data_IF_368158262328
#
_entry.id   IF_368158262328
#
_cell.length_a   1.000
_cell.length_b   1.000
_cell.length_c   1.000
_cell.angle_alpha   90.00
_cell.angle_beta   90.00
_cell.angle_gamma   90.00
#
_symmetry.space_group_name_H-M   'P 1'
#
loop_
_entity.id
_entity.type
_entity.pdbx_description
1 polymer ?
#
# COMPACT_ATOMS: atom_id res chain seq x y z
N UNK A 1 -5.54 10.21 -31.83
CA UNK A 1 -5.57 8.76 -31.42
C UNK A 1 -6.08 9.31 -30.06
N UNK A 2 -7.18 9.04 -28.97
CA UNK A 2 -7.83 9.15 -28.07
C UNK A 2 -6.50 8.80 -26.99
N UNK A 3 -5.80 7.79 -27.44
CA UNK A 3 -4.93 7.08 -25.95
C UNK A 3 -3.36 6.90 -26.69
N UNK A 4 -2.42 6.44 -25.87
CA UNK A 4 -0.87 6.21 -26.26
C UNK A 4 -0.70 4.54 -25.98
N UNK A 5 -0.62 3.46 -26.72
CA UNK A 5 -0.23 2.23 -26.59
C UNK A 5 1.48 2.31 -26.05
N UNK A 6 1.49 1.79 -24.93
CA UNK A 6 2.86 1.37 -24.06
C UNK A 6 2.78 0.37 -23.38
N UNK A 7 3.74 -0.67 -24.18
CA UNK A 7 4.14 -1.98 -23.06
C UNK A 7 3.01 -2.58 -23.32
N UNK A 8 1.72 -2.45 -24.03
CA UNK A 8 0.66 -3.41 -23.90
C UNK A 8 -0.29 -3.00 -23.07
N UNK A 9 -0.17 -1.06 -22.81
CA UNK A 9 -1.15 -1.35 -21.80
C UNK A 9 -1.79 0.75 -22.99
N UNK A 10 -2.79 0.65 -22.90
CA UNK A 10 -3.56 1.54 -23.47
C UNK A 10 -3.37 3.10 -22.59
N UNK A 11 -2.51 4.23 -22.75
CA UNK A 11 -2.69 5.47 -21.29
C UNK A 11 -3.53 6.14 -22.43
N UNK A 12 -4.78 6.63 -21.43
CA UNK A 12 -5.70 8.07 -21.78
C UNK A 12 -5.61 8.86 -20.91
N UNK A 13 -5.99 10.13 -21.47
CA UNK A 13 -6.13 11.12 -20.67
C UNK A 13 -6.88 10.91 -19.29
N UNK A 14 -8.27 10.51 -18.99
CA UNK A 14 -8.91 9.87 -17.98
C UNK A 14 -8.81 8.53 -17.36
N UNK A 15 -8.92 8.22 -16.11
CA UNK A 15 -8.66 6.86 -15.50
C UNK A 15 -10.05 6.73 -15.98
N UNK A 16 -11.18 7.04 -16.79
CA UNK A 16 -12.21 6.09 -17.14
C UNK A 16 -11.74 5.79 -18.63
N UNK A 17 -11.37 6.06 -19.12
CA UNK A 17 -11.12 5.78 -20.65
C UNK A 17 -10.29 5.23 -20.48
N UNK A 18 -9.11 5.01 -19.45
CA UNK A 18 -7.63 4.09 -19.06
C UNK A 18 -8.53 2.60 -18.45
N UNK A 19 -9.65 2.85 -17.80
CA UNK A 19 -10.36 1.39 -17.29
C UNK A 19 -11.11 0.73 -18.69
N UNK A 20 -11.80 1.80 -19.35
CA UNK A 20 -12.39 1.42 -20.48
C UNK A 20 -11.42 0.01 -21.34
N UNK A 21 -10.37 1.09 -21.94
CA UNK A 21 -9.60 0.40 -22.81
C UNK A 21 -8.77 -0.69 -22.59
N UNK A 22 -8.29 -0.95 -21.09
CA UNK A 22 -7.27 -2.03 -20.58
C UNK A 22 -8.64 -3.38 -19.89
N UNK A 23 -9.05 -2.57 -19.02
CA UNK A 23 -9.77 -3.68 -18.23
C UNK A 23 -11.02 -4.44 -18.50
N UNK A 24 -12.13 -3.82 -19.60
CA UNK A 24 -12.97 -4.15 -20.36
C UNK A 24 -12.55 -5.21 -20.94
N UNK A 25 -11.40 -4.82 -21.99
CA UNK A 25 -10.52 -5.78 -23.01
C UNK A 25 -10.56 -7.40 -22.74
N UNK A 26 -9.16 -6.89 -21.24
CA UNK A 26 -8.94 -8.07 -20.57
C UNK A 26 -10.19 -9.07 -19.84
N UNK A 27 -11.19 -8.43 -19.13
CA UNK A 27 -12.49 -9.42 -19.09
C UNK A 27 -12.82 -10.06 -20.36
N UNK A 28 -12.83 -9.67 -21.44
CA UNK A 28 -13.35 -10.20 -22.78
C UNK A 28 -12.28 -11.44 -23.01
N UNK A 29 -11.28 -11.02 -22.85
CA UNK A 29 -10.21 -12.19 -23.12
C UNK A 29 -10.01 -13.04 -22.08
N UNK A 30 -10.23 -12.77 -20.87
CA UNK A 30 -10.56 -14.04 -20.18
C UNK A 30 -11.93 -14.90 -20.23
N UNK A 31 -12.80 -13.85 -20.64
CA UNK A 31 -14.14 -14.80 -20.39
C UNK A 31 -13.76 -15.38 -21.91
N UNK A 32 -13.61 -15.75 -22.97
CA UNK A 32 -13.24 -16.51 -23.94
C UNK A 32 -12.42 -17.61 -23.91
N UNK A 33 -11.13 -17.22 -22.96
CA UNK A 33 -10.08 -17.98 -22.58
C UNK A 33 -10.42 -19.23 -21.36
N UNK A 34 -11.27 -18.64 -20.62
CA UNK A 34 -12.49 -19.58 -19.67
C UNK A 34 -13.25 -20.13 -20.61
N UNK A 35 -14.13 -20.08 -21.39
CA UNK A 35 -14.91 -20.32 -22.13
C UNK A 35 -14.10 -21.94 -23.06
N UNK A 36 -12.86 -21.38 -23.58
CA UNK A 36 -11.91 -22.54 -24.11
C UNK A 36 -11.77 -23.69 -23.57
N UNK A 37 -11.13 -23.00 -22.21
CA UNK A 37 -10.70 -24.05 -21.55
C UNK A 37 -12.04 -25.13 -20.37
N UNK A 38 -12.86 -24.79 -21.04
CA UNK A 38 -13.98 -25.44 -19.92
C UNK A 38 -14.10 -26.92 -20.39
N UNK A 39 -13.94 -27.30 -21.81
CA UNK A 39 -13.21 -28.29 -21.67
C UNK A 39 -12.15 -29.50 -21.85
N UNK A 40 -11.09 -28.62 -21.30
CA UNK A 40 -10.20 -29.16 -21.53
C UNK A 40 -9.82 -29.70 -20.25
N UNK A 41 -10.45 -28.76 -18.79
CA UNK A 41 -9.48 -29.21 -17.53
C UNK A 41 -10.70 -29.71 -17.34
N UNK A 42 -10.16 -31.05 -16.57
CA UNK A 42 -11.51 -32.08 -16.07
C UNK A 42 -11.88 -31.87 -14.55
N UNK A 43 -10.32 -31.44 -13.96
CA UNK A 43 -10.47 -31.19 -12.23
C UNK A 43 -10.45 -29.95 -12.00
N UNK A 44 -11.26 -29.78 -10.75
CA UNK A 44 -10.97 -28.47 -10.26
C UNK A 44 -9.88 -27.75 -9.86
N UNK A 45 -9.45 -28.51 -9.26
CA UNK A 45 -7.49 -28.17 -8.84
C UNK A 45 -6.80 -27.91 -10.02
N UNK A 46 -6.88 -28.69 -11.36
CA UNK A 46 -6.57 -28.30 -12.64
C UNK A 46 -6.86 -27.16 -12.68
N UNK A 47 -8.41 -26.79 -13.41
CA UNK A 47 -8.74 -25.49 -13.52
C UNK A 47 -8.34 -24.47 -12.35
N UNK A 48 -8.03 -24.20 -11.21
CA UNK A 48 -7.64 -23.48 -10.49
C UNK A 48 -6.26 -22.76 -10.74
N UNK A 49 -4.91 -24.20 -11.27
CA UNK A 49 -4.05 -23.88 -11.63
C UNK A 49 -3.50 -23.60 -12.42
N UNK A 50 -4.40 -23.48 -13.52
CA UNK A 50 -4.37 -23.12 -15.02
C UNK A 50 -4.89 -21.65 -15.00
N UNK A 51 -6.01 -21.06 -14.23
CA UNK A 51 -5.88 -20.09 -13.92
C UNK A 51 -5.23 -19.43 -13.41
N UNK A 52 -4.34 -19.60 -12.38
CA UNK A 52 -3.27 -18.98 -11.08
C UNK A 52 -2.05 -18.59 -12.12
N UNK A 53 -1.69 -20.13 -12.85
CA UNK A 53 -0.63 -19.94 -14.06
C UNK A 53 -0.64 -19.13 -15.38
N UNK A 54 -1.90 -18.88 -15.56
CA UNK A 54 -2.24 -18.05 -17.31
C UNK A 54 -2.48 -17.17 -16.85
N UNK A 55 -3.64 -16.74 -16.21
CA UNK A 55 -4.80 -15.79 -16.09
C UNK A 55 -4.20 -14.61 -15.19
N UNK A 56 -3.96 -15.05 -14.19
CA UNK A 56 -3.59 -14.26 -12.70
C UNK A 56 -2.39 -13.70 -13.22
N UNK A 57 -1.56 -13.58 -13.61
CA UNK A 57 -0.31 -12.95 -14.02
C UNK A 57 -0.53 -11.56 -14.98
N UNK A 58 -1.16 -11.54 -16.50
CA UNK A 58 -1.92 -10.81 -16.40
C UNK A 58 -2.69 -9.67 -15.84
N UNK A 59 -3.48 -10.17 -15.18
CA UNK A 59 -4.52 -9.73 -14.47
C UNK A 59 -3.44 -8.85 -13.30
N UNK A 60 -2.43 -9.05 -12.54
CA UNK A 60 -1.36 -8.76 -11.58
C UNK A 60 -0.71 -7.37 -12.85
N UNK A 61 -0.12 -8.20 -13.64
CA UNK A 61 0.67 -7.00 -14.62
C UNK A 61 -0.41 -5.80 -15.20
N UNK A 62 -1.70 -5.80 -15.32
CA UNK A 62 -2.74 -4.96 -15.27
C UNK A 62 -2.42 -3.76 -13.81
N UNK A 63 -2.93 -4.40 -12.77
CA UNK A 63 -2.88 -3.65 -11.52
C UNK A 63 -1.59 -3.42 -10.77
N UNK A 64 -0.39 -3.87 -11.49
CA UNK A 64 0.81 -3.11 -10.93
C UNK A 64 1.05 -1.73 -11.69
N UNK A 65 0.50 -1.94 -13.22
CA UNK A 65 0.79 -0.80 -14.13
C UNK A 65 0.07 0.03 -14.19
N UNK A 66 -1.12 -0.26 -14.33
CA UNK A 66 -2.56 0.90 -13.83
C UNK A 66 -3.23 0.76 -12.51
N UNK A 67 -2.67 2.05 -12.14
CA UNK A 67 -3.35 2.18 -10.61
C UNK A 67 -4.31 2.67 -10.42
N UNK A 68 -5.26 2.67 -11.01
CA UNK A 68 -6.80 3.16 -11.21
C UNK A 68 -7.54 2.70 -10.35
N UNK A 69 -8.85 3.53 -10.12
CA UNK A 69 -9.38 3.23 -9.28
C UNK A 69 -10.82 1.85 -10.10
N UNK A 70 -10.77 0.86 -9.68
CA UNK A 70 -11.47 0.23 -9.86
C UNK A 70 -12.92 -0.32 -9.93
N UNK A 71 -14.03 -0.07 -10.44
CA UNK A 71 -15.28 -0.58 -10.20
C UNK A 71 -15.70 -1.81 -9.54
N UNK A 72 -16.15 -1.48 -8.18
CA UNK A 72 -16.52 -2.92 -7.38
C UNK A 72 -17.41 -4.09 -8.26
N UNK A 73 -18.41 -3.56 -9.19
CA UNK A 73 -18.94 -4.75 -10.38
C UNK A 73 -17.43 -5.10 -11.11
N UNK A 74 -16.95 -4.41 -11.19
CA UNK A 74 -15.94 -5.50 -12.19
C UNK A 74 -15.39 -6.26 -11.42
N UNK A 75 -15.06 -6.12 -10.30
CA UNK A 75 -14.10 -7.33 -9.58
C UNK A 75 -14.73 -8.49 -9.11
N UNK A 76 -16.59 -8.42 -8.40
CA UNK A 76 -17.18 -8.88 -8.41
C UNK A 76 -17.71 -9.47 -9.51
N UNK A 77 -18.12 -9.29 -10.78
CA UNK A 77 -18.33 -9.92 -12.13
C UNK A 77 -16.91 -10.94 -12.36
N UNK A 78 -16.27 -10.19 -12.50
CA UNK A 78 -14.73 -11.54 -12.31
C UNK A 78 -14.58 -12.50 -11.68
N UNK A 79 -14.60 -12.05 -10.04
CA UNK A 79 -14.40 -13.08 -9.13
C UNK A 79 -15.64 -14.29 -9.75
N UNK A 80 -16.98 -13.82 -9.93
CA UNK A 80 -18.00 -14.75 -10.51
C UNK A 80 -17.68 -15.51 -11.26
N UNK A 81 -17.22 -14.88 -12.60
CA UNK A 81 -16.53 -15.95 -14.00
C UNK A 81 -15.48 -17.09 -13.44
N UNK A 82 -14.57 -16.50 -12.81
CA UNK A 82 -13.66 -17.43 -12.57
C UNK A 82 -13.95 -18.63 -11.13
N UNK A 83 -15.41 -18.13 -10.66
CA UNK A 83 -15.84 -18.80 -9.26
C UNK A 83 -16.65 -19.83 -10.60
N UNK A 84 -17.05 -19.74 -11.70
CA UNK A 84 -18.93 -20.47 -12.24
C UNK A 84 -17.23 -21.09 -13.56
N UNK A 85 -15.91 -21.46 -14.11
CA UNK A 85 -15.41 -21.79 -14.52
C UNK A 85 -14.61 -22.76 -13.77
N UNK A 86 -14.29 -22.59 -12.56
CA UNK A 86 -13.97 -23.89 -11.84
C UNK A 86 -14.52 -24.69 -11.28
N UNK A 87 -16.06 -24.43 -11.08
CA UNK A 87 -17.39 -25.36 -11.01
C UNK A 87 -17.71 -25.98 -12.01
N UNK A 88 -17.49 -25.74 -13.02
CA UNK A 88 -17.92 -25.95 -14.46
C UNK A 88 -19.22 -25.51 -14.53
N UNK A 89 -19.74 -24.57 -14.48
CA UNK A 89 -20.73 -24.31 -14.32
C UNK A 89 -21.83 -25.02 -13.23
N UNK A 90 -21.55 -25.65 -12.36
CA UNK A 90 -22.46 -26.64 -11.36
C UNK A 90 -22.22 -25.25 -9.60
N UNK A 91 -23.25 -25.82 -8.89
CA UNK A 91 -23.01 -25.02 -7.75
C UNK A 91 -22.01 -25.55 -7.00
N UNK A 92 -20.98 -24.88 -6.62
CA UNK A 92 -19.82 -24.78 -5.25
C UNK A 92 -20.23 -25.62 -4.44
N UNK A 93 -19.77 -26.59 -4.63
CA UNK A 93 -19.52 -28.03 -3.55
C UNK A 93 -18.92 -27.25 -1.72
N UNK A 94 -18.29 -26.12 -1.92
CA UNK A 94 -17.38 -25.78 -1.30
C UNK A 94 -17.78 -24.48 -0.80
N UNK A 95 -17.66 -23.64 0.45
CA UNK A 95 -17.70 -22.35 0.34
C UNK A 95 -17.05 -21.47 0.07
N UNK A 96 -16.81 -20.48 -0.53
CA UNK A 96 -15.57 -19.37 -1.21
C UNK A 96 -14.81 -19.06 -0.21
N UNK A 97 -15.47 -18.41 1.35
CA UNK A 97 -14.25 -18.47 2.33
C UNK A 97 -13.15 -19.36 2.97
N UNK A 98 -13.85 -20.79 2.44
CA UNK A 98 -12.90 -22.08 3.04
C UNK A 98 -12.13 -22.00 1.90
N UNK A 99 -12.23 -22.34 0.75
CA UNK A 99 -11.64 -22.26 -0.76
C UNK A 99 -10.37 -21.19 -0.67
N UNK A 100 -10.72 -20.00 -0.46
CA UNK A 100 -9.49 -18.90 -0.59
C UNK A 100 -8.79 -19.25 0.25
N UNK A 101 -8.57 -19.71 1.98
CA UNK A 101 -7.70 -19.86 2.76
C UNK A 101 -6.47 -20.77 1.96
N UNK A 102 -5.09 -20.52 2.50
CA UNK A 102 -4.36 -21.01 2.15
C UNK A 102 -4.11 -22.88 2.46
N UNK A 103 -3.45 -23.72 1.87
CA UNK A 103 -3.36 -24.59 1.83
C UNK A 103 -3.20 -25.10 3.57
N UNK A 104 -2.02 -24.74 4.22
CA UNK A 104 -1.66 -24.70 5.54
C UNK A 104 -2.82 -24.52 6.83
N UNK A 105 -3.75 -23.57 6.13
CA UNK A 105 -5.49 -23.46 6.98
C UNK A 105 -6.45 -24.19 6.26
N UNK A 106 -6.04 -25.53 5.76
CA UNK A 106 -7.29 -26.30 5.45
C UNK A 106 -8.03 -25.87 4.38
N UNK A 107 -7.47 -24.87 3.39
CA UNK A 107 -8.26 -24.24 1.64
C UNK A 107 -7.30 -24.44 0.94
N UNK A 108 -7.63 -23.82 -0.42
CA UNK A 108 -6.53 -24.36 -1.62
C UNK A 108 -5.77 -23.19 -2.08
N UNK A 109 -5.82 -22.02 -1.69
CA UNK A 109 -5.09 -20.83 -1.74
C UNK A 109 -6.06 -20.12 -3.14
N UNK A 110 -7.41 -20.36 -3.40
CA UNK A 110 -8.04 -19.66 -4.27
C UNK A 110 -8.05 -17.81 -4.64
N UNK A 111 -7.58 -17.87 -5.75
CA UNK A 111 -7.43 -16.76 -5.97
C UNK A 111 -8.49 -15.62 -5.74
N UNK A 112 -8.46 -14.62 -4.98
CA UNK A 112 -9.34 -13.35 -4.39
C UNK A 112 -8.77 -12.15 -4.85
N UNK A 113 -9.36 -11.75 -6.04
CA UNK A 113 -8.88 -10.77 -7.10
C UNK A 113 -8.95 -9.46 -6.49
N UNK A 114 -9.15 -9.42 -5.10
CA UNK A 114 -9.80 -7.98 -4.66
C UNK A 114 -8.39 -8.13 -3.93
N UNK A 115 -8.14 -9.10 -3.10
CA UNK A 115 -6.59 -9.08 -2.52
C UNK A 115 -5.68 -8.70 -3.08
N UNK A 116 -5.33 -9.30 -4.36
CA UNK A 116 -4.27 -8.99 -5.60
C UNK A 116 -4.04 -8.01 -5.49
N UNK A 117 -5.32 -7.06 -6.21
CA UNK A 117 -5.58 -5.94 -6.56
C UNK A 117 -5.08 -4.70 -5.32
N UNK A 118 -5.33 -5.51 -4.22
CA UNK A 118 -5.12 -4.34 -3.20
C UNK A 118 -3.55 -4.52 -2.42
N UNK A 119 -3.19 -5.79 -2.91
CA UNK A 119 -1.83 -5.89 -2.95
C UNK A 119 -0.89 -5.58 -3.24
N UNK A 120 -1.12 -5.37 -4.84
CA UNK A 120 -0.36 -4.44 -5.84
C UNK A 120 -0.40 -2.68 -5.36
N UNK A 121 -1.98 -2.23 -5.08
CA UNK A 121 -1.53 -0.96 -4.14
C UNK A 121 -0.49 -0.66 -2.77
N UNK A 122 -0.74 -1.67 -2.33
CA UNK A 122 0.07 -1.74 -1.23
C UNK A 122 1.67 -2.03 -1.09
N UNK A 123 1.85 -3.17 -2.26
CA UNK A 123 3.16 -2.95 -2.98
C UNK A 123 3.68 -1.80 -3.29
N UNK A 124 2.50 -0.78 -4.01
CA UNK A 124 3.63 0.76 -4.35
C UNK A 124 3.58 1.66 -3.56
N UNK A 125 2.98 1.96 -2.39
CA UNK A 125 3.32 2.00 -1.09
C UNK A 125 4.44 1.82 -0.37
N UNK A 126 4.83 0.37 -0.49
CA UNK A 126 6.13 -0.68 0.22
C UNK A 126 7.33 0.80 -0.22
N UNK A 127 6.93 0.40 -1.57
CA UNK A 127 8.40 1.30 -2.41
C UNK A 127 8.17 2.77 -2.05
N UNK A 128 7.17 3.64 -2.01
CA UNK A 128 7.62 4.84 -1.72
C UNK A 128 7.82 5.87 -0.71
N UNK A 129 7.89 4.37 0.59
CA UNK A 129 7.71 4.23 1.67
C UNK A 129 9.64 4.40 1.82
N UNK A 130 10.31 3.90 0.74
CA UNK A 130 11.39 3.51 1.10
C UNK A 130 12.52 5.06 0.63
N UNK A 131 13.30 5.47 1.87
CA UNK A 131 13.97 6.45 1.57
C UNK A 131 15.38 6.33 0.51
N UNK A 132 15.86 5.49 0.73
CA UNK A 132 17.04 4.80 -0.37
C UNK A 132 17.57 5.18 -1.25
N UNK A 133 16.32 5.17 -2.16
CA UNK A 133 16.48 5.82 -3.58
C UNK A 133 15.32 5.89 -4.19
N UNK A 134 14.42 6.58 -4.13
CA UNK A 134 13.31 7.40 -4.75
C UNK A 134 12.36 6.82 -5.74
N UNK A 135 11.65 5.85 -6.41
CA UNK A 135 11.32 5.78 -7.95
C UNK A 135 11.13 7.15 -8.27
N UNK A 136 11.33 7.75 -9.98
CA UNK A 136 11.54 8.84 -10.14
C UNK A 136 9.34 9.64 -10.30
N UNK A 137 8.54 8.84 -10.28
CA UNK A 137 7.56 8.35 -10.24
C UNK A 137 6.83 9.17 -9.13
N UNK A 138 8.00 9.12 -7.95
CA UNK A 138 7.49 9.21 -6.76
C UNK A 138 8.08 11.00 -6.14
N UNK A 139 8.97 11.65 -6.90
CA UNK A 139 9.44 12.69 -7.06
C UNK A 139 8.31 13.39 -7.85
N UNK A 140 8.31 12.97 -9.22
CA UNK A 140 7.11 13.84 -9.59
C UNK A 140 5.44 14.21 -8.71
N UNK A 141 4.96 12.87 -8.38
CA UNK A 141 4.13 13.01 -7.63
C UNK A 141 4.24 14.23 -5.96
N UNK A 142 5.50 13.69 -5.72
CA UNK A 142 5.62 15.04 -4.19
C UNK A 142 5.57 16.41 -4.91
N UNK A 143 6.36 16.37 -6.38
CA UNK A 143 6.37 17.86 -6.90
C UNK A 143 4.52 18.44 -6.89
N UNK A 144 4.12 17.29 -7.72
CA UNK A 144 2.66 18.03 -7.62
C UNK A 144 1.60 18.32 -6.61
N UNK A 145 2.04 17.13 -5.57
CA UNK A 145 0.81 17.25 -4.06
C UNK A 145 1.11 17.44 -3.08
N UNK A 146 2.45 18.08 -3.15
CA UNK A 146 2.76 18.31 -1.64
C UNK A 146 3.61 19.10 -1.60
N UNK A 147 4.25 20.30 -0.98
CA UNK A 147 5.21 20.76 -0.21
C UNK A 147 6.11 19.67 0.68
N UNK A 148 4.98 18.61 1.23
CA UNK A 148 6.02 17.54 2.12
C UNK A 148 6.14 16.57 1.18
N UNK A 149 6.79 15.24 1.48
CA UNK A 149 7.03 14.35 0.68
C UNK A 149 5.99 13.33 0.61
N UNK A 150 5.71 12.13 -0.76
CA UNK A 150 4.75 11.58 -0.48
C UNK A 150 4.55 10.32 0.64
N UNK A 151 5.74 10.23 0.84
CA UNK A 151 5.80 9.35 2.45
C UNK A 151 5.79 9.52 3.58
N UNK A 152 5.74 11.26 3.62
CA UNK A 152 5.13 11.87 4.75
C UNK A 152 3.01 11.45 4.98
N UNK A 153 2.99 11.66 3.96
CA UNK A 153 1.21 11.44 3.84
C UNK A 153 0.44 10.60 4.44
N UNK A 154 1.23 9.36 3.88
CA UNK A 154 0.76 7.92 4.49
C UNK A 154 1.06 7.55 5.82
N UNK A 155 2.19 8.48 6.43
CA UNK A 155 1.92 8.26 7.92
C UNK A 155 0.77 9.06 8.70
N UNK A 156 0.44 10.39 7.77
CA UNK A 156 -0.21 11.43 8.54
C UNK A 156 -1.83 10.78 8.69
N UNK A 157 -2.71 10.81 9.88
CA UNK A 157 -3.80 10.55 10.17
C UNK A 157 -5.15 11.14 8.80
N UNK A 158 -5.82 10.72 8.52
CA UNK A 158 -6.85 10.99 7.49
C UNK A 158 -7.03 12.60 7.66
N UNK A 159 -7.54 12.76 8.72
CA UNK A 159 -8.21 14.31 9.54
C UNK A 159 -7.06 15.48 9.49
N UNK A 160 -5.71 15.03 9.57
CA UNK A 160 -4.71 16.31 9.75
C UNK A 160 -3.64 15.99 7.98
N UNK A 161 -4.26 14.91 6.81
CA UNK A 161 -3.92 14.93 5.97
C UNK A 161 -3.93 16.29 5.53
N UNK A 162 -2.89 16.99 4.14
CA UNK A 162 -2.96 18.29 3.63
C UNK A 162 -3.76 17.83 2.52
N UNK A 163 -4.92 18.56 2.06
CA UNK A 163 -5.69 17.66 0.69
C UNK A 163 -5.47 18.81 -0.37
N UNK A 164 -4.72 19.08 -0.85
CA UNK A 164 -4.50 20.02 -1.97
C UNK A 164 -5.23 19.66 -3.20
N UNK A 165 -6.45 21.03 -3.71
CA UNK A 165 -6.85 20.97 -4.82
C UNK A 165 -6.98 19.79 -6.08
N UNK A 166 -5.11 20.13 -6.16
CA UNK A 166 -4.63 19.71 -7.28
C UNK A 166 -4.76 18.05 -7.19
N UNK A 167 -4.58 16.83 -6.16
CA UNK A 167 -4.12 15.82 -5.85
C UNK A 167 -4.44 14.77 -6.55
N UNK A 168 -3.39 13.83 -7.36
CA UNK A 168 -3.99 12.57 -8.57
C UNK A 168 -4.95 11.53 -8.07
N UNK A 169 -5.76 11.47 -8.66
CA UNK A 169 -6.87 10.49 -8.54
C UNK A 169 -5.61 8.91 -8.11
N UNK A 170 -4.96 8.73 -8.31
CA UNK A 170 -3.74 7.73 -8.07
C UNK A 170 -3.18 7.51 -7.03
N UNK A 171 -2.97 8.91 -6.15
CA UNK A 171 -2.65 9.31 -4.93
C UNK A 171 -3.80 9.31 -4.36
N UNK A 172 -4.69 9.63 -4.61
CA UNK A 172 -5.82 9.35 -3.30
C UNK A 172 -6.45 8.29 -3.35
N UNK A 173 -6.29 7.27 -4.48
CA UNK A 173 -6.60 5.85 -3.73
C UNK A 173 -5.85 4.75 -3.19
N UNK A 174 -4.39 5.29 -3.40
CA UNK A 174 -3.01 4.34 -2.77
C UNK A 174 -3.39 5.00 -0.94
N UNK A 175 -3.62 6.24 -0.77
CA UNK A 175 -3.99 6.42 0.34
C UNK A 175 -5.21 6.11 1.05
N UNK A 176 -6.06 6.25 0.51
CA UNK A 176 -7.56 5.62 0.88
C UNK A 176 -7.42 4.11 1.53
N UNK A 177 -6.41 3.00 0.19
CA UNK A 177 -6.27 1.86 0.70
C UNK A 177 -5.60 1.67 1.86
N UNK A 178 -4.54 2.64 1.64
CA UNK A 178 -3.24 2.75 3.13
C UNK A 178 -4.52 2.46 4.26
N UNK A 179 -4.93 3.78 4.49
CA UNK A 179 -5.35 3.91 5.73
C UNK A 179 -6.60 2.76 6.20
N UNK A 180 -7.47 2.18 4.55
CA UNK A 180 -8.22 0.79 5.39
C UNK A 180 -7.07 0.26 6.11
N UNK A 181 -6.41 -0.32 5.27
CA UNK A 181 -5.14 -1.36 5.59
C UNK A 181 -5.15 -0.88 6.90
N UNK A 182 -4.38 -0.27 7.43
CA UNK A 182 -3.65 0.25 8.67
C UNK A 182 -5.01 -0.23 9.88
N UNK A 183 -6.15 0.55 9.53
CA UNK A 183 -7.51 0.39 10.51
C UNK A 183 -7.91 -1.37 10.13
N UNK A 184 -7.38 -2.08 9.49
CA UNK A 184 -7.73 -3.93 9.80
C UNK A 184 -6.69 -4.40 10.96
N UNK A 185 -5.42 -3.68 10.48
CA UNK A 185 -4.07 -3.78 11.39
C UNK A 185 -4.18 -3.67 12.92
N UNK A 186 -5.36 -3.29 13.04
CA UNK A 186 -5.43 -2.85 14.86
C UNK A 186 -5.02 -1.76 15.46
N UNK A 187 -3.90 -1.44 14.48
CA UNK A 187 -2.73 0.03 14.73
C UNK A 187 -3.39 1.12 14.79
N UNK A 188 -4.26 1.22 16.64
CA UNK A 188 -5.07 2.61 16.23
C UNK A 188 -4.51 3.80 17.18
N UNK A 189 -3.20 3.33 17.22
CA UNK A 189 -2.26 4.78 17.87
C UNK A 189 -1.94 5.53 16.26
N UNK A 190 -2.52 6.87 17.26
CA UNK A 190 -2.21 8.14 16.21
C UNK A 190 -1.05 8.22 16.03
N UNK A 191 0.17 7.74 16.30
CA UNK A 191 1.35 7.76 15.86
C UNK A 191 1.96 6.40 15.97
N UNK A 192 2.55 5.89 14.68
CA UNK A 192 3.19 5.20 14.62
C UNK A 192 4.60 5.12 15.11
N UNK A 193 6.05 4.11 15.18
CA UNK A 193 6.83 4.13 15.21
C UNK A 193 7.54 4.76 13.87
N UNK A 194 6.76 4.12 12.76
CA UNK A 194 7.34 4.62 11.10
C UNK A 194 7.01 6.04 10.96
N UNK A 195 5.73 6.90 11.94
CA UNK A 195 5.64 7.90 11.86
C UNK A 195 6.64 8.96 11.23
N UNK A 196 6.54 9.55 10.13
CA UNK A 196 7.86 10.62 9.72
C UNK A 196 7.65 12.11 10.70
N UNK A 197 8.99 12.63 10.90
CA UNK A 197 8.77 13.66 11.70
C UNK A 197 7.90 14.40 11.15
N UNK A 198 7.63 14.57 9.94
CA UNK A 198 6.44 15.78 9.87
C UNK A 198 5.39 15.59 9.96
N UNK A 199 4.71 14.31 10.60
CA UNK A 199 3.26 14.42 11.39
C UNK A 199 3.29 14.60 12.65
N UNK A 200 4.23 15.05 13.49
CA UNK A 200 4.63 15.45 14.51
C UNK A 200 5.21 17.08 14.14
N UNK A 201 5.04 17.88 13.50
CA UNK A 201 5.20 19.39 12.83
C UNK A 201 3.87 19.55 12.46
N UNK A 202 2.71 18.67 11.78
CA UNK A 202 1.51 19.09 11.77
C UNK A 202 0.70 18.87 13.29
N UNK A 203 1.42 18.56 14.17
CA UNK A 203 0.79 18.32 15.45
C UNK A 203 1.34 19.91 16.15
N UNK A 204 2.32 20.30 16.29
CA UNK A 204 3.00 21.51 16.67
C UNK A 204 3.76 22.05 15.82
N UNK A 205 2.83 23.17 15.29
CA UNK A 205 3.44 24.23 13.96
C UNK A 205 5.20 24.75 14.36
N UNK A 206 5.41 24.70 15.42
CA UNK A 206 6.51 25.26 16.09
C UNK A 206 7.94 24.75 15.98
N UNK A 207 7.72 23.69 15.26
CA UNK A 207 8.72 22.55 15.31
C UNK A 207 9.15 22.41 14.27
N UNK A 208 10.32 22.85 13.67
CA UNK A 208 11.33 22.82 12.76
C UNK A 208 11.66 21.46 11.89
N UNK A 209 10.87 20.67 11.56
CA UNK A 209 11.28 19.10 11.08
C UNK A 209 12.03 19.33 9.73
N UNK A 210 12.58 20.21 9.49
CA UNK A 210 13.70 20.33 8.28
C UNK A 210 14.99 20.56 8.55
N UNK A 211 15.60 20.91 9.59
CA UNK A 211 16.69 20.49 10.31
C UNK A 211 16.91 19.77 10.63
N UNK A 212 15.45 18.82 11.63
CA UNK A 212 16.13 17.37 11.68
C UNK A 212 16.26 16.45 10.76
N UNK A 213 15.42 16.85 9.55
CA UNK A 213 15.53 15.10 7.98
C UNK A 213 16.57 15.48 7.27
N UNK A 214 16.86 16.87 7.34
CA UNK A 214 18.69 16.86 7.19
C UNK A 214 19.16 16.50 7.32
N UNK A 215 19.46 16.25 9.17
CA UNK A 215 19.97 15.85 10.13
C UNK A 215 20.60 14.10 9.85
N UNK A 216 19.35 13.95 9.38
CA UNK A 216 19.15 12.36 9.26
C UNK A 216 18.01 11.89 9.34
N UNK A 217 17.33 12.63 10.75
CA UNK A 217 16.38 12.05 11.61
C UNK A 217 14.87 11.86 10.87
N UNK A 218 14.53 10.99 10.23
CA UNK A 218 13.36 10.86 9.36
C UNK A 218 12.50 10.53 9.69
N UNK A 219 12.11 9.75 10.98
CA UNK A 219 11.30 8.35 11.53
C UNK A 219 10.95 9.00 12.92
N UNK A 220 10.02 8.27 13.81
CA UNK A 220 10.12 8.62 15.21
C UNK A 220 10.44 7.22 15.64
N UNK A 221 11.24 6.20 14.96
CA UNK A 221 11.96 5.28 15.13
C UNK A 221 13.52 5.54 15.14
N UNK A 222 13.84 6.57 14.75
CA UNK A 222 15.37 7.27 14.92
C UNK A 222 15.26 7.66 16.06
N UNK A 223 14.42 7.75 17.39
CA UNK A 223 14.52 8.91 18.19
C UNK A 223 14.48 7.59 19.42
N UNK A 224 14.25 6.39 19.06
CA UNK A 224 14.05 5.21 20.05
C UNK A 224 15.41 4.71 20.07
N UNK A 225 16.18 4.08 21.03
CA UNK A 225 17.12 2.84 21.25
C UNK A 225 16.30 1.73 21.32
N UNK A 226 15.64 0.56 21.07
CA UNK A 226 14.63 -0.70 20.93
C UNK A 226 13.44 -0.25 21.88
N UNK A 227 13.35 -0.13 22.53
CA UNK A 227 12.22 -0.12 23.98
C UNK A 227 11.83 1.12 24.21
N UNK A 228 13.14 1.75 24.52
CA UNK A 228 13.65 3.15 25.32
C UNK A 228 13.56 4.41 24.32
N UNK A 229 13.07 5.52 24.63
CA UNK A 229 13.39 6.61 24.07
C UNK A 229 14.82 7.52 24.33
N UNK A 230 15.76 7.55 22.92
CA UNK A 230 17.19 8.04 23.38
C UNK A 230 16.80 9.61 24.08
N UNK A 231 18.09 9.81 25.12
CA UNK A 231 17.77 11.17 25.50
C UNK A 231 18.58 12.38 24.80
N UNK A 232 18.01 13.50 24.91
CA UNK A 232 18.68 14.66 24.24
C UNK A 232 20.29 14.34 23.39
N UNK A 233 21.12 14.24 24.69
CA UNK A 233 22.52 14.40 24.57
C UNK A 233 22.98 13.29 23.66
N UNK A 234 22.25 11.93 23.48
CA UNK A 234 22.89 10.92 22.30
C UNK A 234 22.41 10.86 21.15
N UNK A 235 21.34 11.82 20.85
CA UNK A 235 20.60 12.36 19.60
C UNK A 235 21.72 13.60 19.31
N UNK A 236 22.06 14.15 19.94
CA UNK A 236 22.72 15.73 19.35
C UNK A 236 24.14 14.59 19.18
N UNK A 237 24.80 13.78 19.94
CA UNK A 237 25.62 13.06 19.19
C UNK A 237 25.53 12.27 18.02
N UNK A 238 24.60 11.87 17.70
CA UNK A 238 24.36 11.25 16.66
C UNK A 238 24.16 11.90 15.58
N UNK A 239 23.30 12.47 15.56
CA UNK A 239 22.67 13.64 14.67
C UNK A 239 23.43 14.98 14.41
N UNK A 240 24.57 15.61 14.80
CA UNK A 240 24.69 16.60 15.28
C UNK A 240 23.81 17.75 15.36
N UNK A 241 22.46 18.21 16.13
CA UNK A 241 21.39 18.66 15.80
C UNK A 241 21.54 19.78 17.08
N UNK A 242 21.54 21.06 16.61
CA UNK A 242 21.92 22.35 17.16
C UNK A 242 20.78 22.00 18.98
N UNK A 243 21.98 22.81 20.26
CA UNK A 243 21.58 22.52 21.47
C UNK A 243 20.19 23.41 21.70
N UNK A 244 19.87 24.61 20.39
CA UNK A 244 19.02 25.20 20.65
C UNK A 244 17.28 24.31 20.46
N UNK A 245 17.46 23.16 19.68
CA UNK A 245 16.56 22.40 19.88
C UNK A 245 16.11 21.24 21.10
N UNK A 246 16.44 21.86 22.14
CA UNK A 246 16.08 20.94 23.14
C UNK A 246 14.88 21.23 23.42
N UNK A 247 14.44 22.34 23.15
CA UNK A 247 12.89 22.32 23.96
C UNK A 247 11.84 21.81 22.65
N UNK A 248 12.41 21.92 21.49
CA UNK A 248 11.45 21.31 20.54
C UNK A 248 11.69 19.70 20.70
N UNK A 249 12.43 18.90 21.16
CA UNK A 249 12.73 17.73 21.78
C UNK A 249 12.26 17.27 22.98
N UNK A 250 11.77 18.62 24.00
CA UNK A 250 10.68 18.14 24.83
C UNK A 250 9.50 18.30 24.87
N UNK A 251 9.22 18.89 23.63
CA UNK A 251 7.38 18.94 23.13
C UNK A 251 7.14 17.47 22.72
N UNK A 252 8.49 17.06 22.01
CA UNK A 252 8.30 15.52 21.33
C UNK A 252 7.83 14.82 22.56
N UNK A 253 8.91 14.61 23.22
CA UNK A 253 8.85 13.58 24.40
C UNK A 253 7.79 13.56 24.89
N UNK A 254 7.19 14.59 25.46
CA UNK A 254 5.61 15.03 25.53
C UNK A 254 4.80 14.14 25.36
N UNK A 255 4.83 14.65 23.59
CA UNK A 255 3.69 13.88 22.99
C UNK A 255 3.82 12.53 22.53
N UNK A 256 4.89 12.13 22.66
CA UNK A 256 5.30 10.34 22.31
C UNK A 256 4.43 9.89 23.53
N UNK A 257 5.28 10.38 24.99
CA UNK A 257 4.13 9.94 26.40
C UNK A 257 2.94 9.88 25.72
N UNK A 258 2.10 10.74 25.26
CA UNK A 258 0.26 10.65 25.43
C UNK A 258 -0.32 10.16 24.20
N UNK A 259 0.52 9.83 23.51
CA UNK A 259 -0.14 9.13 21.94
C UNK A 259 0.45 7.75 21.30
N UNK A 260 1.64 7.77 22.45
CA UNK A 260 2.03 6.15 21.95
C UNK A 260 1.45 5.63 23.03
N UNK A 261 1.61 4.04 22.25
CA UNK A 261 0.94 3.05 23.22
C UNK A 261 2.19 2.82 24.45
N UNK A 262 1.98 2.35 25.60
CA UNK A 262 3.21 2.04 26.66
C UNK A 262 4.05 1.18 26.82
N UNK A 263 5.03 1.43 27.13
CA UNK A 263 6.46 0.66 26.65
C UNK A 263 6.87 -0.90 27.26
N UNK A 264 5.88 -1.79 26.32
CA UNK A 264 5.61 -3.19 26.35
C UNK A 264 4.90 -3.68 25.70
N UNK A 265 4.57 -3.33 24.69
CA UNK A 265 4.02 -3.36 23.18
C UNK A 265 4.40 -3.18 21.73
N UNK A 266 5.90 -2.07 21.91
CA UNK A 266 6.12 -1.32 20.39
C UNK A 266 7.27 -2.21 20.20
N UNK A 267 6.60 -3.24 19.69
CA UNK A 267 7.83 -4.56 18.56
C UNK A 267 7.04 -3.57 17.44
N UNK A 268 7.91 -2.45 16.76
CA UNK A 268 7.59 -2.55 15.56
C UNK A 268 7.11 -3.76 14.54
N UNK A 269 6.00 -3.43 14.10
CA UNK A 269 5.15 -4.31 13.32
C UNK A 269 5.42 -4.70 12.07
N UNK A 270 5.62 -6.29 11.60
CA UNK A 270 6.07 -6.54 10.80
C UNK A 270 6.36 -6.52 9.83
N UNK A 271 5.02 -5.14 9.37
CA UNK A 271 4.40 -4.56 8.24
C UNK A 271 5.61 -3.42 8.55
N UNK A 272 5.34 -2.22 9.51
CA UNK A 272 6.13 -1.15 9.71
C UNK A 272 7.51 -1.72 9.67
N UNK A 273 8.41 -2.68 9.98
CA UNK A 273 9.53 -3.57 9.61
C UNK A 273 10.04 -3.61 8.16
N UNK A 274 8.57 -4.03 7.12
CA UNK A 274 8.86 -3.72 5.67
C UNK A 274 8.64 -2.23 5.05
N UNK A 275 8.37 -1.60 5.84
CA UNK A 275 8.49 -0.60 5.57
C UNK A 275 9.78 0.27 5.77
N UNK A 276 10.21 0.63 6.89
CA UNK A 276 11.22 1.03 7.45
C UNK A 276 12.42 0.39 6.48
N UNK A 277 13.19 -1.11 6.76
CA UNK A 277 14.38 -1.66 6.65
C UNK A 277 14.06 -2.10 5.04
N UNK A 278 12.93 -2.11 4.92
CA UNK A 278 12.84 -2.83 3.10
C UNK A 278 12.77 -4.20 3.56
N UNK A 279 12.11 -5.13 2.88
CA UNK A 279 12.09 -6.36 2.39
C UNK A 279 13.74 -7.28 2.77
N UNK A 280 13.73 -7.95 3.84
CA UNK A 280 14.54 -9.08 3.89
C UNK A 280 14.57 -9.76 2.86
N UNK A 281 15.66 -9.78 1.55
CA UNK A 281 15.66 -10.71 0.78
C UNK A 281 15.48 -12.15 1.13
N UNK A 282 14.76 -12.77 1.50
CA UNK A 282 14.87 -14.28 1.03
C UNK A 282 14.17 -14.77 0.02
#
# INVERSE_FOLDING_TARGET
DDYIKFLGINLARTTHQMYKYNYEKLSHEISQTLEKWHNDFHSWHGRIAAFKMSLLPKLQYLFRSLQIPIPRHYMTKLQKTITRFTWANKTPRVALSTIKKPIEKGGMGFPDIRLYYKAALLSTVTVAHRADNPPQWVAIETHESCRAGMHHLFWVPKHLRPAPPQMLETTKLLLHTWDKSRAHLSETGDLSLASTMYSIYLRNPTFDFRAWTKAGCTHIHDLYTGSSLKQFPDIQAQYKIPNRAIFSYLQIKSMLQHHTPPPGTSAMSDYEACCLKGTPHK
#
